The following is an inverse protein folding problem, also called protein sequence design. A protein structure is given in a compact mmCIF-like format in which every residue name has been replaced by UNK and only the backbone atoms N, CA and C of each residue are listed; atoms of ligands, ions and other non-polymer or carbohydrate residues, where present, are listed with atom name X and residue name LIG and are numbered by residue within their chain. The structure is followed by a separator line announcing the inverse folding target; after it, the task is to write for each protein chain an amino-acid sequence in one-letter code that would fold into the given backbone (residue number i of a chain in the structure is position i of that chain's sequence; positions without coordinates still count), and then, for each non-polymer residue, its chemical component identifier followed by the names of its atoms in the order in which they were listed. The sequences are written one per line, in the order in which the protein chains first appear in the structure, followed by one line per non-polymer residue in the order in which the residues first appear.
data_IF_591181087641
#
_entry.id   IF_591181087641
#
_cell.length_a   1.000
_cell.length_b   1.000
_cell.length_c   1.000
_cell.angle_alpha   90.00
_cell.angle_beta   90.00
_cell.angle_gamma   90.00
#
_symmetry.space_group_name_H-M   'P 1'
#
loop_
_entity.id
_entity.type
_entity.pdbx_description
1 polymer ?
#
# COMPACT_ATOMS: atom_id res chain seq x y z
N UNK A 1 16.45 19.21 -2.46
CA UNK A 1 15.00 18.98 -1.65
C UNK A 1 14.00 19.56 -1.66
N UNK A 2 13.99 21.02 -1.73
CA UNK A 2 12.61 21.39 -2.29
C UNK A 2 12.15 21.72 -3.82
N UNK A 3 13.41 21.88 -4.73
CA UNK A 3 13.18 22.02 -5.91
C UNK A 3 13.05 20.63 -6.76
N UNK A 4 13.16 19.31 -5.71
CA UNK A 4 12.79 18.37 -6.54
C UNK A 4 11.45 17.69 -6.28
N UNK A 5 11.44 18.59 -5.29
CA UNK A 5 9.64 17.91 -4.67
C UNK A 5 8.95 18.84 -5.29
N UNK A 6 9.31 20.29 -5.91
CA UNK A 6 8.38 21.41 -7.06
C UNK A 6 8.47 20.37 -8.06
N UNK A 7 9.61 20.17 -8.51
CA UNK A 7 9.75 19.45 -9.78
C UNK A 7 8.70 17.88 -9.54
N UNK A 8 8.54 17.04 -8.62
CA UNK A 8 7.70 16.18 -8.38
C UNK A 8 6.09 16.21 -8.29
N UNK A 9 5.79 17.32 -7.73
CA UNK A 9 4.63 18.22 -8.02
C UNK A 9 4.29 18.20 -9.08
N UNK A 10 5.16 19.20 -9.75
CA UNK A 10 4.42 19.48 -11.29
C UNK A 10 4.68 18.48 -12.17
N UNK A 11 5.63 17.50 -12.57
CA UNK A 11 5.00 16.08 -13.02
C UNK A 11 3.66 15.77 -12.77
N UNK A 12 3.35 15.75 -11.20
CA UNK A 12 1.96 14.90 -11.05
C UNK A 12 0.61 15.80 -11.18
N UNK A 13 1.11 17.07 -11.51
CA UNK A 13 -0.35 18.16 -11.42
C UNK A 13 -1.29 17.98 -12.30
N UNK A 14 -1.29 16.72 -13.05
CA UNK A 14 -2.34 16.46 -14.16
C UNK A 14 -3.34 15.58 -13.13
N UNK A 15 -3.10 14.49 -12.22
CA UNK A 15 -3.44 13.70 -11.65
C UNK A 15 -4.00 14.78 -9.91
N UNK A 16 -3.14 15.40 -9.65
CA UNK A 16 -4.22 15.90 -8.39
C UNK A 16 -5.19 16.42 -9.28
N UNK A 17 -5.25 17.42 -9.86
CA UNK A 17 -6.05 18.28 -10.73
C UNK A 17 -7.39 17.06 -11.09
N UNK A 18 -7.26 15.89 -11.52
CA UNK A 18 -8.03 15.07 -11.92
C UNK A 18 -8.87 15.02 -11.09
N UNK A 19 -8.65 14.79 -9.48
CA UNK A 19 -8.90 14.09 -8.06
C UNK A 19 -10.03 15.15 -8.15
N UNK A 20 -10.66 16.21 -8.30
CA UNK A 20 -11.31 17.26 -8.47
C UNK A 20 -12.95 16.88 -9.24
N UNK A 21 -12.78 16.25 -10.36
CA UNK A 21 -13.46 15.72 -11.13
C UNK A 21 -13.82 13.90 -11.02
N UNK A 22 -12.85 13.55 -10.64
CA UNK A 22 -12.81 11.92 -10.57
C UNK A 22 -12.63 11.58 -9.02
N UNK A 23 -13.04 11.43 -7.77
CA UNK A 23 -12.04 11.23 -6.47
C UNK A 23 -11.53 9.60 -6.42
N UNK A 24 -10.72 9.43 -7.16
CA UNK A 24 -9.85 7.99 -7.29
C UNK A 24 -8.64 8.74 -6.30
N UNK A 25 -8.71 7.66 -5.19
CA UNK A 25 -7.37 7.88 -4.45
C UNK A 25 -6.45 6.41 -4.27
N UNK A 26 -4.84 6.41 -4.17
CA UNK A 26 -4.61 5.30 -4.03
C UNK A 26 -4.71 4.96 -2.67
N UNK A 27 -5.29 5.32 -1.66
CA UNK A 27 -4.97 5.27 0.05
C UNK A 27 -5.17 3.84 0.08
N UNK A 28 -6.50 3.45 -0.12
CA UNK A 28 -6.72 1.97 -0.45
C UNK A 28 -5.36 0.63 -0.94
N UNK A 29 -4.99 0.91 -2.26
CA UNK A 29 -3.58 0.28 -2.66
C UNK A 29 -2.77 0.45 -1.85
N UNK A 30 -2.44 1.75 -0.81
CA UNK A 30 -1.31 2.19 -0.07
C UNK A 30 -1.48 0.98 1.09
N UNK A 31 -3.08 1.21 1.56
CA UNK A 31 -3.08 0.76 2.76
C UNK A 31 -2.65 -1.20 2.42
N UNK A 32 -3.06 -1.59 1.31
CA UNK A 32 -2.90 -2.79 1.46
C UNK A 32 -1.24 -3.34 1.64
N UNK A 33 -0.74 -2.63 0.27
CA UNK A 33 0.75 -2.65 0.58
C UNK A 33 1.57 -2.21 1.76
N UNK A 34 1.21 -1.66 2.61
CA UNK A 34 1.60 -1.77 4.05
C UNK A 34 1.13 -2.99 4.83
N UNK A 35 -0.21 -3.65 4.77
CA UNK A 35 -0.40 -5.01 4.70
C UNK A 35 0.59 -6.54 4.63
N UNK A 36 0.75 -5.65 3.49
CA UNK A 36 1.45 -7.05 2.29
C UNK A 36 2.72 -6.98 3.81
N UNK A 37 3.54 -5.88 3.39
CA UNK A 37 4.46 -5.55 3.85
C UNK A 37 5.02 -5.86 5.56
N UNK A 38 3.92 -5.90 6.36
CA UNK A 38 3.89 -6.41 7.29
C UNK A 38 4.16 -7.81 7.47
N UNK A 39 3.02 -8.18 6.92
CA UNK A 39 3.02 -9.60 6.97
C UNK A 39 4.21 -10.62 6.26
N UNK A 40 5.26 -9.83 5.47
CA UNK A 40 6.43 -10.49 5.13
C UNK A 40 7.43 -10.18 6.39
N UNK A 41 7.06 -8.77 7.27
CA UNK A 41 7.94 -8.35 8.23
C UNK A 41 7.67 -9.71 9.43
N UNK A 42 6.43 -10.21 9.87
CA UNK A 42 5.94 -10.75 10.90
C UNK A 42 6.72 -12.42 10.70
N UNK A 43 6.41 -12.60 9.70
CA UNK A 43 6.96 -14.32 8.96
C UNK A 43 8.41 -13.97 8.86
N UNK A 44 8.85 -13.34 9.04
CA UNK A 44 10.56 -13.39 8.73
C UNK A 44 11.11 -13.93 7.50
N UNK A 45 10.29 -12.98 6.69
CA UNK A 45 9.94 -13.81 5.01
C UNK A 45 9.87 -15.21 4.65
N UNK A 46 9.36 -15.09 3.22
CA UNK A 46 8.49 -16.21 3.02
C UNK A 46 9.13 -17.10 1.95
N UNK A 47 9.70 -18.77 2.05
CA UNK A 47 10.42 -19.07 1.31
C UNK A 47 9.98 -20.00 0.17
N UNK A 48 8.22 -20.24 0.22
CA UNK A 48 7.51 -20.67 -0.71
C UNK A 48 6.42 -19.41 -1.21
N UNK A 49 6.53 -18.99 -2.41
CA UNK A 49 6.08 -18.09 -3.23
C UNK A 49 4.68 -18.11 -3.38
N UNK A 50 3.95 -19.83 -3.68
CA UNK A 50 2.71 -19.72 -3.48
C UNK A 50 1.66 -19.64 -2.59
N UNK A 51 2.56 -20.33 -1.27
CA UNK A 51 2.26 -19.84 -0.13
C UNK A 51 1.81 -18.58 0.38
N UNK A 52 2.93 -17.54 -0.36
CA UNK A 52 2.77 -15.92 0.29
C UNK A 52 2.06 -15.72 -0.54
N UNK A 53 1.40 -15.91 -1.60
CA UNK A 53 0.15 -15.52 -2.48
C UNK A 53 -0.92 -16.11 -1.74
N UNK A 54 -1.13 -17.30 -1.48
CA UNK A 54 -2.23 -17.62 -0.64
C UNK A 54 -2.41 -16.82 0.23
N UNK A 55 -1.37 -16.18 1.45
CA UNK A 55 -1.43 -15.23 2.62
C UNK A 55 -2.20 -13.81 2.25
N UNK A 56 -1.25 -13.46 1.03
CA UNK A 56 -2.31 -12.12 0.62
C UNK A 56 -3.11 -12.06 0.69
N UNK A 57 -4.03 -13.35 -0.11
CA UNK A 57 -5.59 -13.47 -0.54
C UNK A 57 -6.25 -13.45 0.90
N UNK A 58 -5.85 -14.43 1.95
CA UNK A 58 -6.70 -14.56 3.14
C UNK A 58 -5.71 -12.98 3.78
N UNK A 59 -5.74 -12.06 3.64
CA UNK A 59 -5.37 -10.82 4.75
C UNK A 59 -6.45 -9.92 4.96
N UNK A 60 -7.54 -9.90 4.14
CA UNK A 60 -8.90 -9.10 3.90
C UNK A 60 -9.35 -10.35 5.43
N UNK A 61 -8.84 -11.37 5.55
CA UNK A 61 -9.99 -12.09 7.13
C UNK A 61 -8.70 -11.79 8.17
N UNK A 62 -7.71 -11.69 8.33
CA UNK A 62 -6.71 -11.66 9.44
C UNK A 62 -7.18 -10.22 10.13
N UNK A 63 -7.97 -10.36 11.25
CA UNK A 63 -7.91 -8.93 12.03
C UNK A 63 -6.80 -9.42 13.02
N UNK A 64 -6.17 -7.84 13.18
CA UNK A 64 -5.51 -7.16 14.18
C UNK A 64 -6.80 -7.46 15.67
N UNK A 65 -6.13 -8.86 16.13
CA UNK A 65 -6.46 -8.97 18.38
C UNK A 65 -5.74 -8.04 18.76
N UNK A 66 -6.08 -7.10 19.55
CA UNK A 66 -5.15 -6.82 20.79
C UNK A 66 -5.23 -7.62 21.87
N UNK A 67 -4.95 -8.44 21.72
CA UNK A 67 -4.19 -9.59 23.09
C UNK A 67 -3.50 -8.86 23.85
N UNK A 68 -4.10 -8.29 24.76
CA UNK A 68 -3.64 -7.66 26.08
C UNK A 68 -4.30 -8.38 27.58
#
# INVERSE_FOLDING_TARGET
MLKDFANSLGTHRRGILAYYNYPISTGPLEGTNNKIKTLQRQACGFRDQAFFILRIYALHMTRYELLG
#
